data_IF_052935235628
#
_entry.id   IF_052935235628
#
_cell.length_a   1.000
_cell.length_b   1.000
_cell.length_c   1.000
_cell.angle_alpha   90.00
_cell.angle_beta   90.00
_cell.angle_gamma   90.00
#
_symmetry.space_group_name_H-M   'P 1'
#
loop_
_entity.id
_entity.type
_entity.pdbx_description
1 polymer ?
#
# COMPACT_ATOMS: atom_id res chain seq x y z
N UNK A 1 23.47 -20.41 -13.44
CA UNK A 1 23.17 -19.54 -13.51
C UNK A 1 23.39 -18.99 -13.56
N UNK A 2 23.37 -18.79 -13.51
CA UNK A 2 22.69 -18.09 -13.38
C UNK A 2 21.93 -17.55 -13.17
N UNK A 3 22.17 -17.56 -13.45
CA UNK A 3 20.94 -16.76 -13.48
C UNK A 3 21.46 -16.58 -13.06
N UNK A 4 21.13 -16.59 -12.37
CA UNK A 4 20.47 -15.62 -12.26
C UNK A 4 20.47 -15.27 -11.99
N UNK A 5 20.48 -15.35 -11.83
CA UNK A 5 20.33 -14.47 -12.09
C UNK A 5 19.90 -13.73 -11.87
N UNK A 6 19.85 -13.89 -10.98
CA UNK A 6 19.84 -13.23 -11.39
C UNK A 6 19.23 -13.21 -10.38
N UNK A 7 18.92 -12.77 -10.11
CA UNK A 7 19.04 -12.70 -9.75
C UNK A 7 18.79 -11.64 -9.04
N UNK A 8 18.67 -11.63 -9.20
CA UNK A 8 18.73 -10.50 -8.60
C UNK A 8 17.64 -10.38 -7.53
N UNK A 9 18.19 -9.63 -6.29
CA UNK A 9 17.13 -9.11 -5.81
C UNK A 9 16.29 -7.93 -5.49
N UNK A 10 15.88 -7.73 -6.62
CA UNK A 10 15.29 -6.57 -6.63
C UNK A 10 13.60 -7.34 -6.69
N UNK A 11 13.77 -8.05 -5.49
CA UNK A 11 12.00 -8.62 -5.61
C UNK A 11 11.61 -8.44 -4.55
N UNK A 12 12.18 -7.16 -3.92
CA UNK A 12 11.21 -7.06 -2.40
C UNK A 12 10.20 -6.54 -2.75
N UNK A 13 9.71 -5.41 -3.83
CA UNK A 13 8.65 -5.38 -4.22
C UNK A 13 7.43 -6.35 -4.77
N UNK A 14 8.25 -7.65 -5.28
CA UNK A 14 7.69 -8.82 -5.71
C UNK A 14 6.81 -9.35 -4.52
N UNK A 15 7.74 -9.47 -3.50
CA UNK A 15 6.94 -9.89 -2.05
C UNK A 15 6.26 -9.16 -1.28
N UNK A 16 5.67 -7.94 -1.20
CA UNK A 16 4.72 -7.21 -0.66
C UNK A 16 4.69 -5.90 -1.98
N UNK A 17 3.14 -6.42 -1.93
CA UNK A 17 2.78 -6.04 -3.53
C UNK A 17 1.38 -5.00 -2.79
N UNK A 18 0.55 -3.84 -3.22
CA UNK A 18 -0.39 -3.23 -2.82
C UNK A 18 -1.61 -3.67 -3.55
N UNK A 19 -2.75 -4.24 -3.20
CA UNK A 19 -3.74 -4.54 -4.01
C UNK A 19 -5.05 -3.53 -4.00
N UNK A 20 -4.77 -2.88 -3.17
CA UNK A 20 -5.98 -1.64 -3.52
C UNK A 20 -5.16 -0.45 -3.02
N UNK A 21 -5.66 0.68 -3.15
CA UNK A 21 -6.39 0.79 -4.59
C UNK A 21 -5.44 0.56 -5.78
N UNK A 22 -6.46 0.42 -7.05
CA UNK A 22 -4.68 -0.10 -8.11
C UNK A 22 -4.49 1.74 -8.75
N UNK A 23 -3.17 1.45 -9.35
CA UNK A 23 -2.07 2.68 -9.50
C UNK A 23 -3.30 3.36 -10.78
N UNK A 24 -3.09 4.44 -10.36
CA UNK A 24 -3.43 5.47 -11.70
C UNK A 24 -5.18 5.96 -11.16
N UNK A 25 -5.84 5.30 -10.33
CA UNK A 25 -7.24 4.71 -10.22
C UNK A 25 -7.46 6.35 -9.73
N UNK A 26 -8.72 7.26 -10.10
CA UNK A 26 -9.42 8.45 -9.77
C UNK A 26 -10.42 8.12 -9.14
N UNK A 27 -11.28 8.57 -8.14
CA UNK A 27 -12.32 8.31 -7.43
C UNK A 27 -12.91 9.94 -7.17
N UNK A 28 -14.19 10.44 -7.30
CA UNK A 28 -14.37 11.14 -7.03
C UNK A 28 -15.20 11.35 -5.75
N UNK A 29 -15.19 12.93 -4.89
CA UNK A 29 -16.06 12.81 -4.01
C UNK A 29 -17.48 13.40 -3.75
N UNK A 30 -18.44 12.56 -3.82
CA UNK A 30 -19.68 12.81 -4.12
C UNK A 30 -20.13 13.90 -2.52
N UNK A 31 -20.57 15.11 -3.24
CA UNK A 31 -21.24 16.11 -2.32
C UNK A 31 -22.38 15.76 -1.51
N UNK A 32 -22.89 14.54 -2.19
CA UNK A 32 -24.64 13.93 -1.72
C UNK A 32 -24.34 12.93 -0.23
N UNK A 33 -23.03 12.60 -0.26
CA UNK A 33 -22.63 11.82 1.05
C UNK A 33 -21.63 12.15 2.18
N UNK A 34 -21.95 11.94 3.70
CA UNK A 34 -21.31 12.30 4.62
C UNK A 34 -19.98 12.11 3.97
N UNK A 35 -18.66 12.94 4.06
CA UNK A 35 -17.24 12.37 3.67
C UNK A 35 -16.61 11.11 4.59
N UNK A 36 -17.18 11.42 6.19
CA UNK A 36 -16.74 10.44 6.49
C UNK A 36 -17.32 8.96 6.20
N UNK A 37 -18.26 8.97 5.31
CA UNK A 37 -18.58 7.62 4.78
C UNK A 37 -18.04 7.23 3.30
N UNK A 38 -17.45 8.04 3.18
CA UNK A 38 -16.34 7.83 1.83
C UNK A 38 -15.01 7.56 1.82
N UNK A 39 -14.66 5.84 2.28
CA UNK A 39 -13.54 5.70 2.30
C UNK A 39 -13.57 4.72 1.12
N UNK A 40 -12.03 4.31 1.04
CA UNK A 40 -11.62 3.71 0.39
C UNK A 40 -10.88 2.11 1.42
N UNK A 41 -10.25 1.25 0.50
CA UNK A 41 -9.18 0.61 1.46
C UNK A 41 -8.00 0.55 0.89
N UNK A 42 -7.28 0.88 1.72
CA UNK A 42 -5.66 0.45 1.14
C UNK A 42 -5.45 -1.02 2.07
N UNK A 43 -5.13 -2.19 0.79
CA UNK A 43 -4.44 -3.42 1.24
C UNK A 43 -3.34 -3.62 0.12
N UNK A 44 -3.22 -4.94 1.06
CA UNK A 44 -1.50 -5.16 0.62
C UNK A 44 -1.26 -6.63 1.28
N UNK A 45 -0.51 -7.62 0.24
CA UNK A 45 -0.65 -8.43 0.22
C UNK A 45 1.22 -9.06 0.63
N UNK A 46 1.44 -9.87 0.92
CA UNK A 46 3.01 -10.72 1.32
C UNK A 46 3.20 -12.20 0.85
N UNK A 47 4.36 -12.25 0.04
CA UNK A 47 4.85 -13.66 0.12
C UNK A 47 5.78 -14.10 1.04
N UNK A 48 5.51 -13.39 1.90
CA UNK A 48 6.77 -13.82 2.66
C UNK A 48 5.96 -13.95 4.45
N UNK A 49 6.22 -14.42 5.72
CA UNK A 49 5.98 -13.94 7.12
C UNK A 49 6.31 -12.74 7.44
N UNK A 50 5.64 -12.00 7.91
CA UNK A 50 5.35 -10.60 7.97
C UNK A 50 5.63 -10.23 9.60
N UNK A 51 6.19 -9.06 10.49
CA UNK A 51 6.03 -9.09 11.39
C UNK A 51 5.04 -7.71 11.69
N UNK A 52 5.27 -7.10 10.84
CA UNK A 52 4.41 -5.62 10.65
C UNK A 52 4.40 -5.07 9.02
N UNK A 53 3.27 -4.66 8.86
CA UNK A 53 3.09 -4.15 7.48
C UNK A 53 2.69 -2.31 7.57
N UNK A 54 2.90 -1.51 7.07
CA UNK A 54 2.80 0.10 7.33
C UNK A 54 2.34 0.38 6.02
N UNK A 55 1.08 1.24 5.65
CA UNK A 55 1.00 2.08 5.05
C UNK A 55 1.46 3.49 4.50
N UNK A 56 2.13 3.86 4.07
CA UNK A 56 2.62 5.04 4.18
C UNK A 56 2.11 5.59 2.69
N UNK A 57 1.49 7.28 3.15
CA UNK A 57 0.69 7.72 1.83
C UNK A 57 1.52 9.01 1.96
N UNK A 58 1.72 9.74 1.21
CA UNK A 58 2.30 11.09 0.89
C UNK A 58 3.59 11.11 2.16
N UNK A 59 4.40 10.08 2.37
CA UNK A 59 5.35 10.17 3.05
C UNK A 59 5.00 10.15 4.25
N UNK A 60 3.92 9.62 4.59
CA UNK A 60 3.73 9.75 6.18
C UNK A 60 2.62 8.53 6.58
N UNK A 61 3.06 7.74 7.68
CA UNK A 61 2.44 5.91 7.86
C UNK A 61 1.66 6.73 8.41
N UNK A 62 0.32 5.98 8.00
CA UNK A 62 -1.32 6.35 8.21
C UNK A 62 -1.92 4.74 8.95
N UNK A 63 -0.96 3.57 9.01
CA UNK A 63 -1.45 2.86 9.60
C UNK A 63 0.09 1.85 9.31
N UNK A 64 -0.25 1.22 10.84
CA UNK A 64 0.56 -0.18 10.99
C UNK A 64 -0.05 -1.82 11.91
N UNK A 65 0.07 -2.50 10.73
CA UNK A 65 -1.17 -3.35 11.22
C UNK A 65 -0.13 -4.81 11.45
N UNK A 66 0.07 -5.48 12.27
CA UNK A 66 0.84 -6.63 12.86
C UNK A 66 0.30 -7.85 12.62
N UNK A 67 -0.95 -8.13 11.85
CA UNK A 67 -1.37 -9.01 11.37
C UNK A 67 -2.17 -8.94 10.10
N UNK A 68 -2.60 -10.19 9.98
CA UNK A 68 -3.26 -10.10 8.60
C UNK A 68 -4.88 -9.88 8.90
N UNK A 69 -5.89 -9.71 8.11
CA UNK A 69 -5.48 -9.12 6.53
C UNK A 69 -4.69 -7.18 6.97
N UNK A 70 -4.05 -7.02 6.23
CA UNK A 70 -3.27 -6.03 5.80
C UNK A 70 -3.93 -5.00 5.49
N UNK A 71 -5.16 -4.40 5.85
CA UNK A 71 -5.91 -3.24 5.13
C UNK A 71 -6.07 -2.49 6.17
N UNK A 72 -6.61 -1.06 5.59
CA UNK A 72 -6.63 0.28 5.91
C UNK A 72 -7.51 1.09 5.48
N UNK A 73 -8.45 1.16 6.24
CA UNK A 73 -9.97 2.25 6.00
C UNK A 73 -9.85 3.66 5.51
N UNK A 74 -9.66 4.12 5.29
CA UNK A 74 -8.90 5.41 4.16
C UNK A 74 -10.10 6.33 4.00
N UNK A 75 -10.45 7.47 4.82
CA UNK A 75 -11.32 8.43 4.11
C UNK A 75 -10.46 9.78 3.38
N UNK A 76 -11.70 9.67 2.46
CA UNK A 76 -10.98 10.39 1.03
C UNK A 76 -10.36 11.68 1.34
N UNK A 77 -9.86 11.83 0.60
CA UNK A 77 -9.25 13.20 0.28
C UNK A 77 -8.59 13.99 -0.52
N UNK A 78 -9.13 15.27 -0.98
CA UNK A 78 -8.95 15.22 -2.66
C UNK A 78 -7.36 15.72 -2.57
N UNK A 79 -7.50 15.56 -4.12
CA UNK A 79 -5.68 15.98 -5.18
C UNK A 79 -5.03 14.40 -4.88
N UNK A 80 -3.90 14.43 -5.79
CA UNK A 80 -3.35 13.48 -5.75
C UNK A 80 -2.14 12.59 -4.73
N UNK A 81 -2.15 11.39 -4.34
CA UNK A 81 -1.67 11.02 -3.14
C UNK A 81 -0.64 10.02 -3.90
N UNK A 82 0.11 9.42 -3.35
CA UNK A 82 1.02 8.38 -3.18
C UNK A 82 1.13 7.70 -2.12
N UNK A 83 0.95 6.46 -2.64
CA UNK A 83 0.84 5.26 -1.64
C UNK A 83 2.04 4.05 -1.53
N UNK A 84 2.17 4.04 -0.99
CA UNK A 84 3.83 2.70 -0.34
C UNK A 84 3.14 2.12 0.49
N UNK A 85 3.50 0.06 0.59
CA UNK A 85 3.47 -0.09 1.64
C UNK A 85 4.93 -0.20 2.12
N UNK A 86 5.06 -0.76 3.57
CA UNK A 86 6.70 -0.88 4.24
C UNK A 86 6.30 -1.82 5.05
N UNK A 87 7.50 -2.84 4.82
CA UNK A 87 6.93 -4.02 5.64
C UNK A 87 8.33 -4.66 6.57
N UNK A 88 7.76 -4.96 7.88
CA UNK A 88 9.15 -5.77 8.56
C UNK A 88 8.81 -7.47 8.22
N UNK A 89 10.08 -8.21 7.87
CA UNK A 89 9.75 -9.69 7.91
C UNK A 89 10.03 -9.88 9.50
N UNK A 90 9.65 -11.63 9.56
CA UNK A 90 9.96 -12.09 11.04
C UNK A 90 11.32 -12.06 11.14
N UNK A 91 12.24 -12.38 10.47
CA UNK A 91 14.01 -12.62 10.12
C UNK A 91 14.18 -10.81 10.02
N UNK A 92 13.46 -9.80 10.06
CA UNK A 92 14.01 -8.38 10.14
C UNK A 92 14.42 -7.59 8.88
N UNK A 93 14.18 -8.23 8.18
CA UNK A 93 14.24 -6.97 6.91
C UNK A 93 12.93 -6.43 6.54
N UNK A 94 13.47 -5.19 5.86
CA UNK A 94 12.38 -4.25 5.45
C UNK A 94 12.05 -4.92 4.48
N UNK A 95 10.65 -4.68 3.50
CA UNK A 95 10.41 -4.82 2.00
C UNK A 95 9.53 -3.43 1.76
N UNK A 96 9.60 -3.30 0.55
CA UNK A 96 8.62 -2.38 -0.13
C UNK A 96 7.94 -2.80 -1.05
N UNK A 97 6.98 -2.17 -1.34
CA UNK A 97 5.91 -2.28 -2.45
C UNK A 97 6.57 -1.21 -3.25
N UNK A 98 6.28 -1.65 -4.38
CA UNK A 98 5.81 -0.63 -5.75
C UNK A 98 4.91 0.74 -4.89
N UNK A 99 5.57 1.64 -5.17
CA UNK A 99 4.95 2.78 -4.90
C UNK A 99 3.42 3.10 -6.28
N UNK A 100 2.38 3.43 -5.65
CA UNK A 100 1.41 4.05 -6.57
C UNK A 100 0.91 5.12 -6.43
N UNK A 101 0.25 5.74 -7.68
CA UNK A 101 -0.38 7.31 -7.29
C UNK A 101 -1.93 7.22 -7.40
N UNK A 102 -2.85 7.53 -6.54
CA UNK A 102 -4.37 7.84 -6.87
C UNK A 102 -4.77 9.37 -7.29
N UNK A 103 -5.91 9.38 -7.49
CA UNK A 103 -6.02 10.78 -7.44
C UNK A 103 -7.90 10.62 -6.81
N UNK A 104 -7.84 11.72 -6.38
CA UNK A 104 -9.43 12.00 -5.61
C UNK A 104 -9.92 13.80 -6.03
N UNK A 105 -10.50 13.51 -6.85
CA UNK A 105 -11.55 14.91 -7.11
C UNK A 105 -12.37 15.09 -6.15
N UNK A 106 -12.50 16.79 -5.55
CA UNK A 106 -13.08 17.06 -4.68
C UNK A 106 -14.07 17.26 -5.08
#
# INVERSE_FOLDING_TARGET
>A
MPITNNQLPITNSQSLTITSPDDSTIYAISPRLPLASQQIVFSAVSGVAMREVSFVLDGAIVATLTGQPYQHFWQLAPWRHTLEAVGVTVSGETLRSEPLTFIVNP
#
